data_IF_570497873625
#
_entry.id   IF_570497873625
#
_cell.length_a   1.000
_cell.length_b   1.000
_cell.length_c   1.000
_cell.angle_alpha   90.00
_cell.angle_beta   90.00
_cell.angle_gamma   90.00
#
_symmetry.space_group_name_H-M   'P 1'
#
loop_
_entity.id
_entity.type
_entity.pdbx_description
1 polymer ?
#
# COMPACT_ATOMS: atom_id res chain seq x y z
N UNK A 1 15.58 -16.91 -2.50
CA UNK A 1 14.52 -16.90 -1.72
C UNK A 1 13.88 -16.11 -1.75
N UNK A 2 12.32 -15.92 -1.53
CA UNK A 2 11.56 -14.41 -1.35
C UNK A 2 11.63 -14.11 0.09
N UNK A 3 12.22 -13.38 0.79
CA UNK A 3 12.45 -12.90 2.41
C UNK A 3 11.03 -11.98 2.37
N UNK A 4 10.27 -12.08 1.47
CA UNK A 4 8.95 -11.45 2.16
C UNK A 4 8.16 -12.38 2.89
N UNK A 5 7.64 -11.97 4.35
CA UNK A 5 6.76 -12.97 5.40
C UNK A 5 5.76 -13.91 4.59
N UNK A 6 5.50 -14.68 4.43
CA UNK A 6 3.84 -15.15 4.54
C UNK A 6 2.60 -14.41 4.56
N UNK A 7 1.68 -14.53 3.83
CA UNK A 7 0.57 -13.42 3.47
C UNK A 7 -0.45 -14.44 5.08
N UNK A 8 -0.52 -13.15 5.85
CA UNK A 8 -1.40 -13.94 7.13
C UNK A 8 -2.55 -14.61 6.43
N UNK A 9 -3.10 -15.41 7.34
CA UNK A 9 -4.28 -16.67 6.62
C UNK A 9 -5.41 -16.15 6.10
N UNK A 10 -6.11 -14.80 7.13
CA UNK A 10 -7.13 -14.30 6.37
C UNK A 10 -7.42 -13.93 4.63
N UNK A 11 -5.87 -13.90 4.16
CA UNK A 11 -5.87 -13.09 2.87
C UNK A 11 -4.85 -14.46 2.11
N UNK A 12 -5.10 -15.29 2.30
CA UNK A 12 -4.13 -16.56 1.19
C UNK A 12 -5.12 -16.66 0.11
N UNK A 13 -6.37 -17.19 0.29
CA UNK A 13 -6.83 -17.21 -0.52
C UNK A 13 -7.36 -16.45 -1.76
N UNK A 14 -7.45 -15.38 -1.18
CA UNK A 14 -8.17 -14.43 -2.26
C UNK A 14 -7.11 -13.67 -2.93
N UNK A 15 -5.41 -13.41 -2.26
CA UNK A 15 -4.22 -12.88 -2.78
C UNK A 15 -3.34 -14.12 -3.69
N UNK A 16 -2.83 -14.97 -3.32
CA UNK A 16 -2.49 -15.97 -3.99
C UNK A 16 -2.26 -16.29 -5.25
N UNK A 17 -4.09 -16.14 -5.75
CA UNK A 17 -3.68 -15.48 -7.56
C UNK A 17 -3.14 -14.47 -8.12
N UNK A 18 -3.10 -13.43 -7.32
CA UNK A 18 -2.70 -12.00 -7.94
C UNK A 18 -1.23 -12.19 -7.93
N UNK A 19 -1.04 -11.05 -9.12
CA UNK A 19 0.48 -10.72 -9.14
C UNK A 19 0.91 -9.92 -8.27
N UNK A 20 1.77 -9.70 -7.58
CA UNK A 20 2.68 -8.74 -6.84
C UNK A 20 3.09 -7.66 -7.43
N UNK A 21 3.11 -6.29 -6.89
CA UNK A 21 3.81 -5.16 -7.49
C UNK A 21 4.98 -5.32 -7.08
N UNK A 22 6.04 -5.52 -7.77
CA UNK A 22 7.32 -5.38 -7.21
C UNK A 22 8.29 -4.20 -7.48
N UNK A 23 8.52 -3.56 -6.66
CA UNK A 23 9.26 -2.30 -6.71
C UNK A 23 10.81 -2.49 -7.05
N UNK A 24 11.39 -4.07 -7.35
CA UNK A 24 12.28 -4.57 -8.16
C UNK A 24 13.32 -4.03 -9.30
N UNK A 25 13.64 -3.11 -9.35
CA UNK A 25 14.95 -3.46 -10.29
C UNK A 25 16.03 -4.24 -8.90
N UNK A 26 16.48 -5.33 -9.65
CA UNK A 26 17.92 -6.06 -8.46
C UNK A 26 18.59 -5.24 -8.72
N UNK A 27 19.16 -3.98 -9.36
CA UNK A 27 19.99 -2.85 -8.25
C UNK A 27 19.47 -1.53 -7.86
N UNK A 28 18.27 -1.61 -7.22
CA UNK A 28 17.45 -0.58 -6.86
C UNK A 28 18.41 -1.14 -5.22
N UNK A 29 18.09 0.33 -4.57
CA UNK A 29 18.52 0.23 -3.34
C UNK A 29 17.48 0.39 -1.94
N UNK A 30 16.01 -0.25 -2.71
CA UNK A 30 14.71 0.21 -2.08
C UNK A 30 14.97 -1.07 -0.89
N UNK A 31 15.58 -2.22 -0.54
CA UNK A 31 15.54 -3.19 -0.19
C UNK A 31 15.45 -2.80 1.89
N UNK A 32 15.67 -1.28 1.92
CA UNK A 32 15.89 -1.00 3.77
C UNK A 32 14.97 -0.02 3.69
N UNK A 33 13.67 0.16 2.41
CA UNK A 33 12.77 1.26 2.73
C UNK A 33 11.47 0.90 3.97
N UNK A 34 11.86 1.79 4.87
CA UNK A 34 10.85 1.65 5.84
C UNK A 34 9.36 1.05 5.32
N UNK A 35 8.85 0.98 4.17
CA UNK A 35 7.24 1.20 4.04
C UNK A 35 7.46 -0.23 3.47
N UNK A 36 7.89 -0.64 2.29
CA UNK A 36 8.00 -1.55 1.35
C UNK A 36 9.73 -2.55 1.54
N UNK A 37 10.56 -2.25 2.21
CA UNK A 37 11.59 -3.07 2.13
C UNK A 37 11.64 -4.50 3.09
N UNK A 38 12.49 -5.26 2.32
CA UNK A 38 12.29 -6.52 2.58
C UNK A 38 13.38 -6.75 3.85
N UNK A 39 14.37 -5.93 3.57
CA UNK A 39 15.32 -5.89 4.57
C UNK A 39 15.15 -4.88 6.07
N UNK A 40 14.58 -4.35 6.11
CA UNK A 40 14.36 -3.13 6.98
C UNK A 40 13.78 -4.02 8.24
N UNK A 41 14.00 -3.57 9.53
CA UNK A 41 14.43 -4.59 10.77
C UNK A 41 12.98 -4.41 11.45
N UNK A 42 12.69 -2.83 11.13
CA UNK A 42 11.47 -2.62 11.76
C UNK A 42 10.30 -2.04 10.56
N UNK A 43 10.87 -2.44 9.88
CA UNK A 43 9.89 -1.62 8.63
C UNK A 43 8.39 -2.51 8.50
N UNK A 44 7.34 -1.39 7.54
CA UNK A 44 6.25 -2.19 8.09
C UNK A 44 5.67 -3.48 6.55
N UNK A 45 6.78 -3.32 5.88
CA UNK A 45 7.04 -4.57 4.85
C UNK A 45 5.21 -4.69 3.84
N UNK A 46 5.00 -3.93 3.53
CA UNK A 46 4.09 -3.44 2.48
C UNK A 46 4.00 -4.17 1.47
N UNK A 47 2.88 -4.69 1.21
CA UNK A 47 2.61 -5.78 0.31
C UNK A 47 1.48 -4.92 -0.84
N UNK A 48 1.89 -4.69 -2.05
CA UNK A 48 0.63 -4.60 -2.66
C UNK A 48 0.54 -5.70 -3.64
N UNK A 49 -0.65 -5.81 -4.37
CA UNK A 49 -0.80 -6.95 -5.51
C UNK A 49 -1.91 -6.03 -6.50
N UNK A 50 -1.76 -6.51 -7.81
CA UNK A 50 -2.19 -6.14 -8.91
C UNK A 50 -4.29 -6.62 -8.60
N UNK A 51 -4.98 -5.79 -8.68
CA UNK A 51 -6.49 -6.22 -8.90
C UNK A 51 -6.55 -7.11 -10.02
N UNK A 52 -6.57 -8.44 -9.86
CA UNK A 52 -6.85 -8.77 -11.45
C UNK A 52 -8.08 -8.35 -12.01
N UNK A 53 -8.39 -8.27 -13.00
CA UNK A 53 -9.54 -8.00 -14.08
C UNK A 53 -10.81 -7.31 -14.01
N UNK A 54 -12.28 -7.39 -13.96
CA UNK A 54 -13.59 -6.89 -14.46
C UNK A 54 -13.68 -6.79 -13.02
N UNK A 55 -13.59 -7.45 -12.11
CA UNK A 55 -14.65 -8.13 -11.08
C UNK A 55 -14.47 -7.45 -9.68
N UNK A 56 -14.25 -5.88 -9.45
CA UNK A 56 -13.81 -5.24 -8.52
C UNK A 56 -14.69 -4.42 -8.23
N UNK A 57 -15.81 -4.17 -7.63
CA UNK A 57 -16.42 -2.89 -7.48
C UNK A 57 -15.40 -2.04 -7.87
N UNK A 58 -15.18 -0.86 -8.93
CA UNK A 58 -15.38 0.36 -9.09
C UNK A 58 -13.48 0.27 -8.87
N UNK A 59 -12.98 -0.23 -10.39
CA UNK A 59 -11.91 0.67 -11.29
C UNK A 59 -10.33 0.38 -9.59
N UNK A 60 -10.62 0.04 -9.20
CA UNK A 60 -8.96 -0.24 -8.23
C UNK A 60 -8.39 -1.07 -8.27
N UNK A 61 -7.15 -0.42 -8.95
CA UNK A 61 -5.67 -0.89 -10.03
C UNK A 61 -4.93 -2.08 -8.64
N UNK A 62 -4.75 -2.14 -7.24
CA UNK A 62 -4.27 -2.51 -6.75
C UNK A 62 -4.94 -2.87 -4.97
N UNK A 63 -4.32 -4.11 -4.69
CA UNK A 63 -4.79 -4.25 -3.62
C UNK A 63 -3.74 -4.65 -2.46
N UNK A 64 -4.01 -4.16 -1.17
CA UNK A 64 -2.69 -4.46 0.01
C UNK A 64 -3.25 -5.46 0.97
N UNK A 65 -2.92 -6.69 1.40
CA UNK A 65 -3.15 -6.79 2.82
C UNK A 65 -2.49 -6.49 4.16
N UNK A 66 -3.15 -6.27 5.26
CA UNK A 66 -2.58 -5.17 6.29
C UNK A 66 -3.29 -6.02 7.13
N UNK A 67 -2.33 -6.46 8.48
CA UNK A 67 -2.29 -6.40 9.74
C UNK A 67 -1.13 -5.48 10.27
N UNK A 68 -2.17 -4.43 11.09
CA UNK A 68 -0.97 -3.44 11.62
C UNK A 68 -0.62 -3.90 13.31
N UNK A 69 0.96 -4.33 13.64
CA UNK A 69 1.00 -4.74 14.58
C UNK A 69 1.52 -3.84 15.57
N UNK A 70 0.97 -4.74 16.81
CA UNK A 70 0.35 -3.57 18.15
C UNK A 70 1.95 -3.02 18.61
N UNK A 71 2.89 -2.85 17.96
CA UNK A 71 3.71 -2.27 18.07
C UNK A 71 3.82 -1.04 17.59
N UNK A 72 2.83 -0.91 16.75
CA UNK A 72 2.65 0.66 16.31
C UNK A 72 1.07 1.17 16.87
N UNK A 73 0.81 0.41 17.86
CA UNK A 73 -0.27 1.51 18.77
C UNK A 73 -0.01 3.09 18.73
N UNK A 74 -0.91 4.01 18.63
CA UNK A 74 -0.93 5.29 19.09
C UNK A 74 -1.94 5.26 19.88
N UNK A 75 -3.66 5.43 19.80
CA UNK A 75 -4.65 5.94 20.88
C UNK A 75 -4.50 4.08 21.34
N UNK A 76 -5.41 3.96 22.51
CA UNK A 76 -5.66 2.51 22.68
C UNK A 76 -6.53 1.70 22.03
N UNK A 77 -5.92 0.68 21.71
CA UNK A 77 -6.38 -0.18 20.69
C UNK A 77 -6.51 -0.05 19.12
N UNK A 78 -5.97 1.51 18.40
CA UNK A 78 -5.72 2.10 17.04
C UNK A 78 -4.52 2.24 17.06
N UNK A 79 -3.44 2.16 15.61
CA UNK A 79 -3.08 2.56 14.98
C UNK A 79 -2.30 4.08 15.08
N UNK A 80 -1.32 4.29 15.49
CA UNK A 80 -0.41 5.65 15.32
C UNK A 80 -1.24 6.63 13.49
N UNK A 81 -1.61 7.40 13.85
CA UNK A 81 -1.92 8.18 12.52
C UNK A 81 -1.00 8.40 11.42
N UNK A 82 0.74 8.73 11.80
CA UNK A 82 1.40 8.87 10.96
C UNK A 82 1.99 7.21 10.51
N UNK A 83 1.59 5.97 11.28
CA UNK A 83 1.99 5.05 10.47
C UNK A 83 0.57 4.02 9.56
N UNK A 84 -0.45 4.30 10.14
CA UNK A 84 -1.43 4.81 8.77
C UNK A 84 -1.49 5.48 7.44
N UNK A 85 -0.93 6.60 7.72
CA UNK A 85 -0.07 7.82 6.49
C UNK A 85 0.69 6.45 5.47
N UNK A 86 1.74 5.86 6.65
CA UNK A 86 2.73 5.33 5.63
C UNK A 86 2.19 4.16 5.19
N UNK A 87 1.50 3.49 5.69
CA UNK A 87 0.64 2.76 5.04
C UNK A 87 -0.19 2.70 3.58
N UNK A 88 -0.93 4.16 3.75
CA UNK A 88 -1.60 4.84 2.65
C UNK A 88 -0.68 4.91 1.48
N UNK A 89 0.74 5.93 1.97
CA UNK A 89 1.70 6.06 1.30
C UNK A 89 1.85 4.88 0.24
N UNK A 90 2.43 3.50 0.79
CA UNK A 90 3.04 2.60 -0.26
C UNK A 90 2.02 1.68 -0.89
N UNK A 91 0.83 2.17 -0.62
CA UNK A 91 -0.29 1.83 -1.42
C UNK A 91 -0.30 2.40 -2.75
N UNK A 92 -0.08 3.80 -2.11
CA UNK A 92 -0.29 4.63 -3.38
C UNK A 92 1.20 4.31 -4.50
N UNK A 93 2.67 4.20 -4.49
CA UNK A 93 2.95 3.77 -4.76
C UNK A 93 3.41 2.90 -5.14
N UNK A 94 2.41 1.98 -4.96
CA UNK A 94 2.23 0.87 -5.84
C UNK A 94 0.88 0.83 -6.65
N UNK A 95 -0.16 1.42 -6.67
CA UNK A 95 -0.77 1.98 -7.64
C UNK A 95 -0.39 2.78 -8.68
N UNK A 96 1.16 4.00 -8.08
CA UNK A 96 1.61 4.16 -9.42
C UNK A 96 2.70 3.59 -10.28
N UNK A 97 3.05 2.46 -9.65
CA UNK A 97 3.69 1.91 -10.38
C UNK A 97 2.81 0.28 -11.13
N UNK A 98 2.37 -0.05 -10.83
CA UNK A 98 1.10 -0.84 -11.31
C UNK A 98 0.69 -0.09 -12.50
N UNK A 99 0.02 1.05 -13.03
CA UNK A 99 -0.07 1.93 -13.73
C UNK A 99 0.83 2.17 -14.36
N UNK A 100 2.11 2.28 -14.45
CA UNK A 100 3.00 3.03 -15.02
C UNK A 100 4.37 2.11 -15.44
N UNK A 101 4.17 1.39 -14.83
CA UNK A 101 5.64 0.65 -15.04
C UNK A 101 7.23 1.21 -13.88
N UNK A 102 6.87 2.53 -13.25
CA UNK A 102 7.77 3.57 -13.25
C UNK A 102 8.19 3.37 -11.57
N UNK A 103 9.17 4.27 -11.31
CA UNK A 103 9.03 4.37 -9.59
C UNK A 103 9.12 6.21 -9.62
N UNK A 104 8.38 5.68 -8.35
CA UNK A 104 7.90 7.37 -7.89
C UNK A 104 8.16 7.51 -6.61
N UNK A 105 8.54 9.13 -6.42
CA UNK A 105 8.45 9.52 -4.96
C UNK A 105 7.37 10.49 -4.69
N UNK A 106 6.99 10.31 -3.25
CA UNK A 106 5.74 10.80 -2.73
C UNK A 106 6.29 12.69 -2.60
N UNK A 107 5.32 13.70 -3.68
CA UNK A 107 5.81 14.71 -3.85
C UNK A 107 4.25 15.82 -2.61
N UNK A 108 3.38 14.96 -2.17
CA UNK A 108 2.36 15.33 -1.49
C UNK A 108 0.85 13.91 -1.64
N UNK A 109 0.95 14.35 0.08
CA UNK A 109 -0.21 13.14 0.63
C UNK A 109 -0.71 13.73 1.93
N UNK A 110 -2.16 13.82 1.61
CA UNK A 110 -3.15 14.06 2.15
C UNK A 110 -3.88 12.64 2.30
N UNK A 111 -3.99 12.85 4.32
CA UNK A 111 -5.10 11.37 4.65
C UNK A 111 -6.49 12.06 5.45
N UNK A 112 -7.09 10.98 5.06
CA UNK A 112 -8.44 11.35 6.19
C UNK A 112 -8.71 10.51 6.43
N UNK A 113 -8.70 10.23 8.61
CA UNK A 113 -8.82 9.56 9.65
C UNK A 113 -10.29 9.52 9.68
N UNK A 114 -11.14 8.32 9.27
CA UNK A 114 -12.40 8.28 9.04
C UNK A 114 -12.93 7.68 10.37
N UNK A 115 -12.04 6.60 10.65
CA UNK A 115 -12.12 6.35 12.26
C UNK A 115 -10.88 5.65 12.70
N UNK A 116 -10.82 5.10 14.02
CA UNK A 116 -9.39 4.76 14.52
C UNK A 116 -9.09 3.40 13.71
N UNK A 117 -7.90 3.27 13.18
CA UNK A 117 -7.22 1.95 12.30
C UNK A 117 -7.42 1.08 13.27
N UNK A 118 -7.89 -0.32 13.27
CA UNK A 118 -7.26 -1.16 14.44
C UNK A 118 -6.13 -1.64 13.91
N UNK A 119 -5.81 -2.11 15.12
CA UNK A 119 -4.74 -2.68 15.77
C UNK A 119 -4.93 -4.67 15.29
N UNK A 120 -4.10 -5.19 15.13
CA UNK A 120 -3.75 -6.81 14.78
C UNK A 120 -5.32 -7.32 14.58
N UNK A 121 -5.45 -6.96 13.77
CA UNK A 121 -7.08 -6.94 12.98
C UNK A 121 -6.73 -6.88 11.23
N UNK A 122 -7.48 -7.57 10.50
CA UNK A 122 -7.16 -7.59 9.08
C UNK A 122 -7.85 -6.67 8.62
N UNK A 123 -7.19 -5.75 7.37
CA UNK A 123 -7.37 -4.74 6.95
C UNK A 123 -6.67 -4.72 5.18
N UNK A 124 -7.86 -4.43 4.54
CA UNK A 124 -7.92 -4.28 3.02
C UNK A 124 -7.68 -2.87 2.62
N UNK A 125 -6.15 -2.36 1.82
CA UNK A 125 -5.98 -1.25 1.18
C UNK A 125 -6.22 -1.74 -0.14
N UNK A 126 -6.79 -0.46 -0.41
CA UNK A 126 -6.92 -0.38 -2.07
C UNK A 126 -6.26 0.91 -2.52
N UNK A 127 -5.65 1.03 -4.14
CA UNK A 127 -5.18 2.29 -4.67
C UNK A 127 -5.79 1.91 -6.02
N UNK A 128 -5.11 3.42 -6.84
CA UNK A 128 -5.37 3.46 -8.23
C UNK A 128 -4.66 4.99 -8.72
N UNK A 129 -4.62 5.05 -9.68
CA UNK A 129 -4.10 6.25 -10.41
C UNK A 129 -5.37 6.80 -10.88
N UNK A 130 -5.71 8.55 -10.71
CA UNK A 130 -6.91 8.85 -10.76
C UNK A 130 -6.27 9.52 -12.30
N UNK A 131 -4.92 10.09 -12.38
CA UNK A 131 -5.03 11.24 -13.57
C UNK A 131 -2.59 10.92 -13.52
N UNK A 132 -2.65 10.38 -14.98
CA UNK A 132 -0.97 10.56 -15.01
C UNK A 132 -1.13 12.15 -15.80
N UNK A 133 0.06 12.86 -15.27
CA UNK A 133 0.37 13.79 -16.35
C UNK A 133 1.56 14.15 -16.62
N UNK A 134 1.80 12.57 -16.72
CA UNK A 134 3.98 12.39 -17.39
C UNK A 134 5.00 13.11 -16.23
N UNK A 135 4.68 14.40 -15.76
CA UNK A 135 5.87 14.76 -15.06
C UNK A 135 5.56 14.93 -13.40
N UNK A 136 3.68 14.06 -13.01
CA UNK A 136 3.53 13.46 -12.19
C UNK A 136 2.49 12.71 -12.25
N UNK A 137 1.60 11.70 -10.97
CA UNK A 137 0.78 11.15 -11.16
C UNK A 137 -0.60 11.56 -10.12
N UNK A 138 -1.77 11.64 -10.47
CA UNK A 138 -2.66 11.94 -9.33
C UNK A 138 -3.16 10.39 -8.58
N UNK A 139 -3.28 10.46 -7.39
CA UNK A 139 -3.63 8.77 -7.00
C UNK A 139 -4.52 8.93 -5.99
N UNK A 140 -5.08 7.62 -5.46
CA UNK A 140 -5.88 7.87 -4.11
C UNK A 140 -5.97 6.36 -3.78
N UNK A 141 -6.29 6.34 -2.53
CA UNK A 141 -6.15 4.84 -1.45
C UNK A 141 -7.17 4.64 -0.72
N UNK A 142 -7.42 3.85 0.11
CA UNK A 142 -8.54 3.20 0.99
C UNK A 142 -8.10 2.24 1.65
N UNK A 143 -7.86 2.46 3.22
CA UNK A 143 -8.28 1.24 4.18
C UNK A 143 -9.99 0.88 4.27
N UNK A 144 -9.84 -0.04 4.42
CA UNK A 144 -11.28 -0.89 5.01
C UNK A 144 -11.04 -1.87 5.92
N UNK A 145 -12.11 -2.07 6.90
CA UNK A 145 -12.10 -3.31 7.65
C UNK A 145 -11.95 -4.54 6.07
N UNK A 146 -11.56 -5.45 6.63
CA UNK A 146 -11.35 -6.50 5.97
C UNK A 146 -13.09 -7.92 6.56
N UNK A 147 -13.42 -7.41 7.31
CA UNK A 147 -14.48 -8.51 7.62
C UNK A 147 -16.14 -7.51 7.57
N UNK A 148 -16.05 -6.39 7.54
CA UNK A 148 -16.80 -5.33 7.90
C UNK A 148 -17.33 -4.81 6.32
N UNK A 149 -15.84 -4.29 5.99
CA UNK A 149 -16.06 -3.49 4.71
C UNK A 149 -16.14 -1.93 5.06
N UNK A 150 -16.34 -1.43 6.27
CA UNK A 150 -16.13 -0.12 6.59
C UNK A 150 -14.92 0.18 6.28
N UNK A 151 -14.96 1.26 5.69
CA UNK A 151 -13.56 2.53 5.41
C UNK A 151 -13.23 2.82 7.08
N UNK A 152 -11.51 2.94 6.97
CA UNK A 152 -11.36 3.39 7.66
C UNK A 152 -10.32 4.60 8.06
N UNK A 153 -10.24 4.54 6.33
CA UNK A 153 -8.82 6.00 6.32
C UNK A 153 -9.18 5.75 4.64
N UNK A 154 -8.78 7.03 4.18
CA UNK A 154 -8.54 7.47 2.87
C UNK A 154 -6.91 8.43 2.52
N UNK A 155 -6.37 8.09 1.64
CA UNK A 155 -5.67 9.21 1.03
C UNK A 155 -5.72 9.32 -0.40
N UNK A 156 -5.52 10.59 -0.59
CA UNK A 156 -4.77 11.17 -1.77
C UNK A 156 -3.75 11.86 -1.84
N UNK A 157 -3.04 11.56 -3.02
CA UNK A 157 -1.26 11.74 -3.08
C UNK A 157 -0.96 12.27 -4.65
N UNK A 158 -0.06 13.24 -5.00
CA UNK A 158 0.59 13.47 -6.28
C UNK A 158 1.76 13.26 -6.01
N UNK A 159 2.44 12.32 -7.19
CA UNK A 159 4.11 11.19 -6.63
C UNK A 159 4.82 11.96 -8.22
N UNK A 160 6.07 12.04 -7.76
CA UNK A 160 6.88 12.30 -8.65
C UNK A 160 7.53 11.31 -9.43
N UNK A 161 7.87 10.87 -10.85
CA UNK A 161 8.87 9.93 -11.66
C UNK A 161 10.36 10.39 -10.43
N UNK A 162 11.18 8.78 -10.82
CA UNK A 162 12.43 9.09 -9.98
C UNK A 162 12.62 9.35 -11.47
N UNK A 163 13.56 10.12 -11.62
CA UNK A 163 14.70 10.59 -12.66
C UNK A 163 15.75 9.22 -12.96
N UNK A 164 15.85 8.49 -14.67
CA UNK A 164 16.93 7.52 -14.54
C UNK A 164 16.63 6.57 -13.77
N UNK A 165 15.40 6.30 -13.25
CA UNK A 165 14.94 5.20 -12.99
C UNK A 165 14.24 3.75 -13.92
N UNK A 166 14.72 3.72 -15.02
CA UNK A 166 14.48 2.88 -15.96
C UNK A 166 14.76 1.31 -15.59
#
# INVERSE_FOLDING_TARGET
MSHDPPLPAPFVERFAPLAEVKFSDPRSSFHRCFGCGPDHDIGLRVRTFRAGGADGPANWEVLSPIVIPGRFEGPPGAAHGGIVAAYLDEILAGAAVSHTGRLYVTGELTVRYVKGTPIERPLLGRGRAVRDWGKYIDLEAAIEDWQTGEMVATATGRFLPIRGAS
#
